data_IF_675445537680
#
_entry.id   IF_675445537680
#
_cell.length_a   1.000
_cell.length_b   1.000
_cell.length_c   1.000
_cell.angle_alpha   90.00
_cell.angle_beta   90.00
_cell.angle_gamma   90.00
#
_symmetry.space_group_name_H-M   'P 1'
#
loop_
_entity.id
_entity.type
_entity.pdbx_description
1 polymer ?
#
# COMPACT_ATOMS: atom_id res chain seq x y z
N UNK A 1 0.17 -38.72 -30.75
CA UNK A 1 -0.35 -37.27 -30.61
C UNK A 1 0.89 -36.37 -30.34
N UNK A 2 0.87 -35.18 -31.46
CA UNK A 2 1.75 -33.76 -30.92
C UNK A 2 1.02 -33.03 -29.62
N UNK A 3 2.08 -33.12 -28.57
CA UNK A 3 2.12 -32.42 -27.10
C UNK A 3 1.40 -30.61 -27.53
N UNK A 4 0.17 -30.54 -27.60
CA UNK A 4 -0.19 -29.16 -27.51
C UNK A 4 0.79 -28.47 -26.91
N UNK A 5 1.39 -26.96 -28.06
CA UNK A 5 2.77 -26.53 -27.13
C UNK A 5 2.24 -25.61 -25.86
N UNK A 6 2.94 -25.51 -25.07
CA UNK A 6 2.44 -25.11 -23.99
C UNK A 6 2.13 -23.00 -24.47
N UNK A 7 0.81 -23.01 -24.15
CA UNK A 7 0.63 -21.09 -24.63
C UNK A 7 0.98 -20.58 -23.79
N UNK A 8 1.97 -20.84 -22.38
CA UNK A 8 2.95 -19.83 -21.65
C UNK A 8 4.07 -20.17 -21.79
N UNK A 9 4.58 -20.79 -22.53
CA UNK A 9 6.12 -21.10 -22.85
C UNK A 9 6.96 -20.74 -24.24
N UNK A 10 7.11 -19.98 -24.59
CA UNK A 10 7.46 -18.87 -23.74
C UNK A 10 6.36 -17.37 -23.33
N UNK A 11 6.59 -17.14 -21.73
CA UNK A 11 5.07 -16.10 -21.90
C UNK A 11 4.78 -14.75 -22.11
N UNK A 12 3.58 -15.42 -23.14
CA UNK A 12 2.78 -13.78 -23.25
C UNK A 12 2.52 -13.03 -22.76
N UNK A 13 2.89 -13.17 -21.21
CA UNK A 13 2.77 -11.45 -20.81
C UNK A 13 3.55 -11.05 -20.12
N UNK A 14 2.90 -9.30 -19.93
CA UNK A 14 3.94 -8.47 -19.67
C UNK A 14 4.21 -8.87 -17.67
N UNK A 15 5.11 -8.02 -17.74
CA UNK A 15 5.97 -7.97 -16.14
C UNK A 15 4.79 -8.11 -15.12
N UNK A 16 4.57 -8.62 -14.02
CA UNK A 16 3.72 -8.56 -12.81
C UNK A 16 2.72 -9.21 -13.61
N UNK A 17 2.16 -9.95 -14.10
CA UNK A 17 1.33 -10.87 -14.66
C UNK A 17 1.67 -12.76 -14.70
N UNK A 18 0.22 -13.23 -14.38
CA UNK A 18 0.29 -14.36 -14.75
C UNK A 18 -0.45 -14.75 -16.28
N UNK A 19 0.41 -15.72 -16.37
CA UNK A 19 -0.63 -16.87 -17.45
C UNK A 19 -1.28 -17.79 -17.43
N UNK A 20 -2.16 -18.17 -17.63
CA UNK A 20 -3.32 -19.27 -17.37
C UNK A 20 -4.19 -19.77 -18.60
N UNK A 21 -3.54 -20.83 -19.64
CA UNK A 21 -4.34 -21.57 -20.81
C UNK A 21 -3.64 -19.91 -22.33
N UNK A 22 -2.64 -18.99 -22.10
CA UNK A 22 -2.86 -17.98 -23.04
C UNK A 22 -2.86 -16.82 -22.48
N UNK A 23 -4.50 -16.59 -21.37
CA UNK A 23 -4.85 -15.60 -21.27
C UNK A 23 -3.92 -14.92 -19.95
N UNK A 24 -3.92 -13.93 -19.95
CA UNK A 24 -2.69 -12.73 -19.25
C UNK A 24 -3.74 -12.07 -18.02
N UNK A 25 -3.48 -12.21 -16.60
CA UNK A 25 -4.35 -11.34 -15.86
C UNK A 25 -3.10 -11.06 -14.81
N UNK A 26 -3.13 -9.73 -14.12
CA UNK A 26 -2.08 -9.16 -13.54
C UNK A 26 -2.02 -10.24 -11.87
N UNK A 27 -1.22 -10.18 -11.22
CA UNK A 27 -0.79 -10.75 -9.76
C UNK A 27 -1.77 -9.50 -9.20
N UNK A 28 -2.67 -10.15 -7.89
CA UNK A 28 -3.05 -9.64 -6.79
C UNK A 28 -2.28 -8.21 -6.45
N UNK A 29 -3.15 -7.34 -6.35
CA UNK A 29 -2.60 -5.58 -6.22
C UNK A 29 -1.80 -4.89 -6.99
N UNK A 30 -1.57 -5.66 -8.34
CA UNK A 30 -1.04 -4.88 -9.39
C UNK A 30 -2.12 -4.98 -10.51
N UNK A 31 -2.37 -3.29 -11.00
CA UNK A 31 -3.51 -3.22 -12.41
C UNK A 31 -2.51 -2.49 -13.70
N UNK A 32 -3.23 -2.37 -14.30
CA UNK A 32 -2.83 -2.31 -15.67
C UNK A 32 -3.33 -3.21 -16.72
N UNK A 33 -2.80 -3.44 -18.13
CA UNK A 33 -2.51 -3.85 -19.07
C UNK A 33 -1.60 -5.40 -18.89
N UNK A 34 -2.18 -6.61 -18.61
CA UNK A 34 -1.33 -7.54 -18.29
C UNK A 34 -0.25 -8.48 -20.17
N UNK A 35 -0.73 -7.66 -20.91
CA UNK A 35 -0.17 -7.84 -21.52
C UNK A 35 1.13 -7.11 -22.03
N UNK A 36 1.18 -5.62 -22.11
CA UNK A 36 2.04 -5.09 -21.53
C UNK A 36 3.00 -4.85 -20.35
N UNK A 37 2.48 -5.27 -19.09
CA UNK A 37 2.88 -5.15 -18.01
C UNK A 37 2.34 -4.49 -16.49
N UNK A 38 1.71 -5.37 -15.43
CA UNK A 38 1.14 -4.55 -14.58
C UNK A 38 1.84 -4.00 -13.51
N UNK A 39 1.24 -2.91 -12.75
CA UNK A 39 2.05 -1.76 -12.17
C UNK A 39 1.29 -1.72 -10.75
N UNK A 40 1.74 -1.89 -9.90
CA UNK A 40 1.44 -1.62 -8.27
C UNK A 40 0.70 -0.21 -8.10
N UNK A 41 -0.19 -0.08 -7.24
CA UNK A 41 -0.91 0.98 -7.00
C UNK A 41 -0.02 2.11 -6.58
N UNK A 42 1.22 1.64 -6.15
CA UNK A 42 2.02 2.96 -5.64
C UNK A 42 3.44 2.39 -5.69
N UNK A 43 4.61 3.25 -5.75
CA UNK A 43 6.26 3.00 -5.65
C UNK A 43 6.82 4.28 -4.53
N UNK A 44 6.30 5.06 -4.90
CA UNK A 44 6.51 6.65 -4.21
C UNK A 44 4.95 6.95 -3.38
N UNK A 45 5.18 7.48 -2.43
CA UNK A 45 4.07 7.97 -1.50
C UNK A 45 3.68 9.25 -1.98
N UNK A 46 4.24 10.23 -3.49
CA UNK A 46 3.95 10.82 -4.10
C UNK A 46 2.70 10.05 -4.78
N UNK A 47 2.34 8.85 -5.17
CA UNK A 47 1.43 8.17 -6.09
C UNK A 47 0.57 8.15 -5.01
N UNK A 48 0.62 8.28 -3.79
CA UNK A 48 -0.79 7.97 -2.99
C UNK A 48 -1.14 9.14 -2.96
N UNK A 49 -3.04 9.43 -2.12
CA UNK A 49 -3.36 10.13 -1.58
C UNK A 49 -2.72 11.15 -0.14
N UNK A 50 -2.63 12.61 -0.11
CA UNK A 50 -1.82 13.30 0.83
C UNK A 50 -2.00 12.39 2.23
N UNK A 51 -3.19 11.56 2.36
CA UNK A 51 -3.60 11.10 3.66
C UNK A 51 -2.95 9.30 3.82
N UNK A 52 -2.25 9.52 2.82
CA UNK A 52 -1.73 7.74 2.79
C UNK A 52 -0.68 7.65 2.59
N UNK A 53 0.31 6.86 3.07
CA UNK A 53 1.48 6.71 2.76
C UNK A 53 1.66 5.36 2.07
N UNK A 54 2.58 5.05 0.81
CA UNK A 54 3.03 3.90 0.37
C UNK A 54 3.52 2.86 1.18
N UNK A 55 3.29 1.73 1.22
CA UNK A 55 4.14 0.83 1.64
C UNK A 55 4.00 -0.76 1.32
N UNK A 56 4.98 -0.91 0.81
CA UNK A 56 4.71 -2.81 0.45
C UNK A 56 3.67 -2.18 -1.25
N UNK A 57 4.01 -1.41 -2.06
CA UNK A 57 3.01 -1.45 -3.11
C UNK A 57 1.28 -1.14 -3.01
N UNK A 58 1.50 -0.04 -2.01
CA UNK A 58 -0.09 -0.06 -1.56
C UNK A 58 0.16 1.49 -0.59
N UNK A 59 -0.99 2.18 -0.79
CA UNK A 59 -1.85 3.24 -0.25
C UNK A 59 -2.40 3.08 1.20
N UNK A 60 -1.74 2.80 1.97
CA UNK A 60 -1.75 2.19 3.51
C UNK A 60 -2.09 3.95 4.61
N UNK A 61 -2.94 3.60 5.54
CA UNK A 61 -2.96 4.67 6.62
C UNK A 61 -1.83 4.19 7.15
N UNK A 62 -0.79 5.35 7.39
CA UNK A 62 0.10 4.94 8.36
C UNK A 62 -0.36 5.60 9.97
N UNK A 63 -1.19 6.09 10.54
CA UNK A 63 -1.60 6.06 11.57
C UNK A 63 -1.81 4.90 12.64
N UNK A 64 -2.06 3.48 12.15
CA UNK A 64 -2.28 2.53 13.06
C UNK A 64 -1.09 2.27 13.47
N UNK A 65 -1.00 1.81 15.07
CA UNK A 65 -0.06 1.82 15.71
C UNK A 65 0.78 2.43 15.63
N UNK A 66 0.89 3.83 15.28
CA UNK A 66 1.95 4.95 15.41
C UNK A 66 1.96 6.01 16.56
N UNK A 67 1.01 6.37 16.83
CA UNK A 67 0.59 7.14 18.02
C UNK A 67 0.48 6.37 19.25
N UNK A 68 0.78 7.04 20.11
CA UNK A 68 0.56 6.51 21.90
C UNK A 68 -0.58 6.54 22.64
N UNK A 69 -0.76 5.81 23.77
CA UNK A 69 -2.60 5.73 24.40
C UNK A 69 -3.07 7.39 24.49
N UNK A 70 -4.36 7.62 23.70
CA UNK A 70 -4.84 8.96 24.20
C UNK A 70 -4.41 9.68 23.59
N UNK A 71 -3.54 9.16 22.08
CA UNK A 71 -2.67 10.61 21.04
C UNK A 71 -3.77 11.10 20.09
N UNK A 72 -4.06 11.73 19.29
CA UNK A 72 -4.48 11.67 18.21
C UNK A 72 -3.54 12.06 17.56
N UNK A 73 -3.71 10.80 15.99
CA UNK A 73 -3.20 10.31 14.89
C UNK A 73 -3.77 11.54 13.65
N UNK A 74 -2.82 12.19 13.02
CA UNK A 74 -3.52 12.83 11.58
C UNK A 74 -2.01 12.61 10.52
N UNK A 75 -2.52 12.23 9.50
CA UNK A 75 -1.89 12.18 8.19
C UNK A 75 -1.32 13.50 7.54
N UNK A 76 -0.17 13.63 7.82
CA UNK A 76 0.35 15.45 6.95
C UNK A 76 1.17 14.90 5.93
N UNK A 77 1.25 14.83 5.08
CA UNK A 77 2.10 14.84 3.18
C UNK A 77 2.68 13.39 3.82
N UNK A 78 1.56 12.15 3.97
CA UNK A 78 2.01 11.07 3.85
C UNK A 78 2.77 10.37 5.33
N UNK A 79 2.99 11.45 6.24
CA UNK A 79 3.81 11.58 7.63
C UNK A 79 2.96 11.43 8.73
N UNK A 80 2.85 10.42 9.29
CA UNK A 80 1.37 10.34 10.80
C UNK A 80 2.61 11.32 11.58
N UNK A 81 1.32 11.48 12.39
CA UNK A 81 1.54 13.26 13.26
C UNK A 81 0.58 12.76 14.38
N UNK A 82 1.76 12.76 15.62
CA UNK A 82 0.76 12.46 16.96
C UNK A 82 0.50 13.74 17.67
N UNK A 83 -0.20 14.18 17.86
CA UNK A 83 -0.54 15.64 18.84
C UNK A 83 -1.78 14.63 20.37
N UNK A 84 -1.58 15.00 21.40
CA UNK A 84 -2.23 15.22 22.38
C UNK A 84 -3.61 16.02 22.21
N UNK A 85 -4.90 15.47 23.02
CA UNK A 85 -6.22 16.42 22.34
C UNK A 85 -6.31 17.35 23.66
N UNK A 86 -7.01 18.09 23.36
CA UNK A 86 -7.53 19.36 24.64
C UNK A 86 -7.21 18.75 25.66
N UNK A 87 -6.85 19.21 26.92
CA UNK A 87 -6.80 19.00 28.04
C UNK A 87 -6.14 17.82 28.38
N UNK A 88 -5.30 17.07 28.02
CA UNK A 88 -4.42 16.24 27.84
C UNK A 88 -2.68 16.79 28.07
N UNK A 89 -2.29 16.18 28.33
CA UNK A 89 -0.26 16.26 27.81
C UNK A 89 -0.03 15.24 27.93
N UNK A 90 1.25 15.52 27.53
CA UNK A 90 2.22 14.02 27.62
C UNK A 90 3.35 14.17 26.59
N UNK A 91 3.85 12.82 26.13
CA UNK A 91 4.25 12.19 24.60
C UNK A 91 3.17 11.58 24.11
N UNK A 92 3.32 11.99 22.82
CA UNK A 92 1.85 11.76 22.08
C UNK A 92 2.31 10.14 20.67
N UNK A 93 3.60 10.15 21.46
CA UNK A 93 3.84 8.70 20.78
C UNK A 93 4.25 8.01 21.72
N UNK A 94 4.04 7.40 23.18
CA UNK A 94 3.60 7.19 24.15
C UNK A 94 2.63 7.44 25.10
N UNK A 95 2.12 8.09 25.71
CA UNK A 95 0.82 8.58 26.05
C UNK A 95 0.37 9.64 26.64
N UNK A 96 -0.94 10.26 26.17
CA UNK A 96 -1.58 12.36 26.83
C UNK A 96 -2.25 10.84 27.68
N UNK A 97 -2.30 11.96 29.35
CA UNK A 97 -2.84 11.57 30.24
C UNK A 97 -3.30 13.36 30.66
N UNK A 98 -4.55 13.55 31.39
CA UNK A 98 -4.99 14.44 31.74
C UNK A 98 -4.57 15.76 32.60
N UNK A 99 -4.20 16.53 32.16
CA UNK A 99 -3.43 17.94 33.36
C UNK A 99 -4.63 17.74 34.61
N UNK A 100 -4.13 17.23 35.72
CA UNK A 100 -4.65 17.84 37.11
C UNK A 100 -4.06 19.22 37.52
#
# INVERSE_FOLDING_TARGET
PPQAADPCNPSPCGCNAQCRNGICSCLSGYTGDPTTGCRPECVMNTDCPQNRACSRNKCIDPCPGTCGRNAICNVYNHVPMCSCPSGMMGNAFVACDFVT
#
